data_IF_229403113095
#
_entry.id   IF_229403113095
#
_cell.length_a   1.000
_cell.length_b   1.000
_cell.length_c   1.000
_cell.angle_alpha   90.00
_cell.angle_beta   90.00
_cell.angle_gamma   90.00
#
_symmetry.space_group_name_H-M   'P 1'
#
loop_
_entity.id
_entity.type
_entity.pdbx_description
1 polymer ?
#
# COMPACT_ATOMS: atom_id res chain seq x y z
N UNK A 1 -11.54 -11.49 -1.37
CA UNK A 1 -12.44 -11.38 -2.72
C UNK A 1 -10.97 -11.56 -3.52
N UNK A 2 -11.55 -12.36 -4.36
CA UNK A 2 -10.41 -12.63 -5.69
C UNK A 2 -10.41 -11.68 -6.83
N UNK A 3 -9.33 -11.17 -6.72
CA UNK A 3 -9.22 -9.42 -7.96
C UNK A 3 -9.09 -10.21 -9.41
N UNK A 4 -10.02 -10.01 -10.02
CA UNK A 4 -10.24 -10.42 -11.31
C UNK A 4 -9.76 -9.02 -12.27
N UNK A 5 -8.93 -9.05 -13.27
CA UNK A 5 -8.62 -8.16 -13.57
C UNK A 5 -9.98 -7.65 -14.67
N UNK A 6 -10.06 -6.52 -14.74
CA UNK A 6 -10.80 -6.03 -15.73
C UNK A 6 -10.36 -5.57 -17.31
N UNK A 7 -10.21 -6.84 -17.55
CA UNK A 7 -9.70 -6.82 -19.04
C UNK A 7 -10.79 -6.99 -20.10
N UNK A 8 -10.59 -6.54 -21.27
CA UNK A 8 -11.81 -6.61 -22.42
C UNK A 8 -11.01 -7.74 -23.19
N UNK A 9 -11.97 -8.62 -24.04
CA UNK A 9 -11.31 -9.83 -24.71
C UNK A 9 -10.99 -8.66 -25.80
N UNK A 10 -11.42 -7.86 -26.47
CA UNK A 10 -11.26 -6.81 -27.51
C UNK A 10 -9.60 -5.72 -27.24
N UNK A 11 -9.47 -5.99 -25.77
CA UNK A 11 -8.21 -5.18 -25.73
C UNK A 11 -6.82 -5.80 -26.29
N UNK A 12 -6.05 -5.65 -26.95
CA UNK A 12 -4.67 -5.80 -27.69
C UNK A 12 -3.35 -4.74 -27.04
N UNK A 13 -2.67 -5.33 -26.47
CA UNK A 13 -1.64 -4.96 -26.11
C UNK A 13 -0.36 -5.37 -26.72
N UNK A 14 0.10 -3.84 -27.78
CA UNK A 14 1.28 -3.77 -28.54
C UNK A 14 2.38 -3.33 -28.07
N UNK A 15 3.48 -4.01 -28.37
CA UNK A 15 5.06 -3.14 -28.84
C UNK A 15 5.65 -4.00 -29.82
N UNK A 16 6.17 -3.48 -30.71
CA UNK A 16 7.03 -3.77 -31.55
C UNK A 16 6.01 -4.55 -32.63
N UNK A 17 6.64 -5.54 -32.89
CA UNK A 17 5.80 -6.74 -33.86
C UNK A 17 4.74 -7.92 -32.85
N UNK A 18 4.59 -7.95 -31.54
CA UNK A 18 4.32 -8.47 -30.52
C UNK A 18 2.72 -7.91 -30.13
N UNK A 19 2.20 -8.87 -29.81
CA UNK A 19 0.52 -8.22 -29.76
C UNK A 19 0.13 -9.31 -28.65
N UNK A 20 -0.41 -9.13 -27.70
CA UNK A 20 -0.64 -9.97 -26.57
C UNK A 20 -2.04 -9.44 -26.51
N UNK A 21 -2.96 -10.52 -26.23
CA UNK A 21 -4.32 -10.98 -25.70
C UNK A 21 -4.65 -11.72 -25.02
N UNK A 22 -6.34 -11.54 -24.36
CA UNK A 22 -6.68 -12.43 -23.15
C UNK A 22 -6.81 -13.67 -24.34
N UNK A 23 -6.38 -14.61 -23.67
CA UNK A 23 -6.50 -16.29 -24.63
C UNK A 23 -7.83 -16.12 -24.86
N UNK A 24 -8.60 -16.95 -26.24
CA UNK A 24 -9.95 -17.02 -26.30
C UNK A 24 -10.33 -18.04 -26.59
N UNK A 25 -11.10 -18.85 -26.74
CA UNK A 25 -11.58 -20.11 -27.15
C UNK A 25 -10.99 -20.92 -28.13
N UNK A 26 -11.15 -19.36 -29.47
CA UNK A 26 -10.62 -19.80 -30.79
C UNK A 26 -9.06 -20.13 -30.65
N UNK A 27 -8.25 -19.32 -29.87
CA UNK A 27 -7.19 -19.50 -29.72
C UNK A 27 -6.81 -20.85 -29.19
N UNK A 28 -7.62 -21.29 -28.16
CA UNK A 28 -7.36 -22.50 -27.42
C UNK A 28 -7.59 -24.07 -28.11
N UNK A 29 -8.26 -23.70 -29.18
CA UNK A 29 -9.17 -25.08 -30.41
C UNK A 29 -7.81 -24.83 -31.16
N UNK A 30 -7.09 -23.76 -32.00
CA UNK A 30 -6.25 -23.75 -32.68
C UNK A 30 -4.82 -24.49 -32.00
N UNK A 31 -4.50 -24.39 -31.10
CA UNK A 31 -3.32 -24.39 -30.47
C UNK A 31 -3.33 -25.30 -29.05
N UNK A 32 -4.17 -26.24 -29.40
CA UNK A 32 -4.72 -26.77 -27.93
C UNK A 32 -3.70 -27.65 -27.32
N UNK A 33 -2.52 -28.95 -28.13
CA UNK A 33 -1.51 -29.26 -27.72
C UNK A 33 -0.50 -28.12 -27.22
N UNK A 34 0.04 -27.32 -27.06
CA UNK A 34 0.87 -26.04 -26.89
C UNK A 34 0.38 -25.95 -25.82
N UNK A 35 -0.64 -25.76 -25.35
CA UNK A 35 -1.97 -25.05 -24.29
C UNK A 35 -1.98 -26.16 -23.16
N UNK A 36 -2.16 -27.45 -23.68
CA UNK A 36 -2.18 -28.17 -22.84
C UNK A 36 -1.16 -28.89 -21.82
N UNK A 37 0.16 -28.54 -22.86
CA UNK A 37 1.73 -28.35 -22.50
C UNK A 37 1.66 -27.74 -21.18
N UNK A 38 1.04 -26.11 -21.52
CA UNK A 38 1.59 -25.39 -20.62
C UNK A 38 0.98 -26.01 -19.64
N UNK A 39 -0.25 -26.14 -19.23
CA UNK A 39 -0.98 -26.13 -18.34
C UNK A 39 -0.34 -27.64 -16.77
N UNK A 40 -0.23 -28.65 -17.83
CA UNK A 40 0.53 -29.92 -17.40
C UNK A 40 1.55 -29.71 -16.48
N UNK A 41 2.72 -28.32 -16.83
CA UNK A 41 3.69 -28.32 -16.18
C UNK A 41 3.76 -26.49 -15.57
N UNK A 42 2.14 -26.47 -14.67
CA UNK A 42 2.01 -25.23 -14.07
C UNK A 42 1.78 -25.93 -12.52
N UNK A 43 2.06 -26.81 -12.04
CA UNK A 43 1.15 -27.55 -11.04
C UNK A 43 1.60 -26.86 -9.88
N UNK A 44 2.91 -25.93 -9.38
CA UNK A 44 3.26 -24.78 -8.63
C UNK A 44 1.87 -23.77 -7.93
N UNK A 45 1.15 -23.77 -9.73
CA UNK A 45 0.36 -22.41 -9.51
C UNK A 45 -1.28 -22.79 -9.63
N UNK A 46 -1.35 -24.09 -9.46
CA UNK A 46 -2.88 -24.84 -9.69
C UNK A 46 -4.03 -24.06 -8.82
N UNK A 47 -3.92 -23.68 -7.85
CA UNK A 47 -4.72 -23.54 -6.67
C UNK A 47 -4.96 -21.59 -7.00
N UNK A 48 -4.27 -20.78 -7.61
CA UNK A 48 -4.66 -19.99 -7.75
C UNK A 48 -5.55 -19.16 -9.36
N UNK A 49 -6.24 -18.11 -9.01
CA UNK A 49 -6.64 -17.58 -10.11
C UNK A 49 -5.59 -16.99 -11.16
N UNK A 50 -5.93 -17.26 -12.42
CA UNK A 50 -4.52 -17.08 -13.15
C UNK A 50 -5.42 -16.41 -14.29
N UNK A 51 -4.85 -15.33 -15.07
CA UNK A 51 -5.20 -14.62 -16.37
C UNK A 51 -4.14 -15.25 -17.35
N UNK A 52 -4.73 -15.66 -18.24
CA UNK A 52 -3.87 -16.59 -19.58
C UNK A 52 -4.33 -15.54 -20.77
N UNK A 53 -3.03 -15.16 -21.48
CA UNK A 53 -2.64 -14.46 -22.50
C UNK A 53 -2.13 -14.90 -23.64
N UNK A 54 -2.92 -14.72 -24.71
CA UNK A 54 -2.19 -15.69 -25.81
C UNK A 54 -1.21 -14.25 -26.52
N UNK A 55 -0.10 -14.40 -27.14
CA UNK A 55 1.01 -13.99 -27.69
C UNK A 55 1.09 -14.37 -28.81
N UNK A 56 1.84 -13.43 -30.04
CA UNK A 56 0.92 -13.48 -31.67
C UNK A 56 2.23 -12.23 -31.88
N UNK A 57 2.50 -12.91 -33.01
CA UNK A 57 3.39 -11.42 -34.07
C UNK A 57 2.49 -11.37 -34.86
N UNK A 58 2.69 -10.08 -34.90
CA UNK A 58 2.11 -8.58 -35.22
C UNK A 58 1.96 -8.90 -36.88
N UNK A 59 2.61 -9.93 -37.47
CA UNK A 59 3.07 -10.10 -39.03
C UNK A 59 1.27 -10.09 -39.61
N UNK A 60 1.65 -9.96 -40.68
CA UNK A 60 0.29 -10.06 -42.16
C UNK A 60 -0.50 -11.21 -41.67
N UNK A 61 -0.41 -12.29 -40.97
CA UNK A 61 -1.15 -13.76 -40.62
C UNK A 61 -1.02 -13.93 -38.99
N UNK A 62 -0.76 -12.75 -38.24
CA UNK A 62 -1.33 -13.29 -36.62
C UNK A 62 -0.92 -14.55 -35.58
N UNK A 63 0.63 -14.91 -36.61
CA UNK A 63 1.83 -16.04 -36.01
C UNK A 63 1.09 -16.11 -34.46
N UNK A 64 0.42 -17.15 -33.99
CA UNK A 64 0.82 -17.56 -32.85
C UNK A 64 2.31 -18.05 -32.57
N UNK A 65 2.61 -17.19 -31.30
CA UNK A 65 4.34 -16.91 -30.79
C UNK A 65 4.22 -17.35 -29.35
N UNK A 66 3.50 -17.86 -28.55
CA UNK A 66 3.05 -18.82 -26.97
C UNK A 66 2.20 -17.65 -25.89
N UNK A 67 2.14 -18.18 -24.99
CA UNK A 67 1.16 -17.25 -23.43
C UNK A 67 2.25 -17.20 -22.73
N UNK A 68 1.19 -16.49 -22.07
CA UNK A 68 1.61 -15.72 -20.52
C UNK A 68 0.54 -15.80 -20.06
N UNK A 69 1.29 -16.81 -18.54
CA UNK A 69 0.16 -16.67 -17.25
C UNK A 69 0.44 -15.32 -16.29
N UNK A 70 -0.88 -15.51 -16.06
CA UNK A 70 -0.56 -14.27 -15.27
C UNK A 70 -1.56 -14.04 -13.73
N UNK A 71 -1.04 -14.34 -12.53
CA UNK A 71 -1.85 -13.86 -11.49
C UNK A 71 -1.36 -13.02 -10.45
N UNK A 72 -2.44 -12.28 -10.12
CA UNK A 72 -1.63 -11.50 -8.73
C UNK A 72 -1.81 -12.30 -7.46
N UNK A 73 -0.85 -11.80 -6.77
CA UNK A 73 -0.91 -12.63 -5.63
C UNK A 73 -1.53 -12.00 -4.19
N UNK A 74 -2.45 -12.64 -4.12
CA UNK A 74 -3.25 -12.41 -3.07
C UNK A 74 -2.46 -12.80 -1.99
N UNK A 75 -1.27 -12.35 -1.77
CA UNK A 75 -0.98 -12.08 0.02
C UNK A 75 -1.44 -11.35 1.10
N UNK A 76 -1.89 -11.91 2.34
CA UNK A 76 -1.61 -11.73 3.31
C UNK A 76 -0.37 -11.05 4.10
N UNK A 77 0.71 -11.53 3.30
CA UNK A 77 1.87 -11.04 3.76
C UNK A 77 2.24 -9.66 3.30
N UNK A 78 2.89 -9.30 4.09
CA UNK A 78 3.37 -7.65 3.70
C UNK A 78 3.92 -7.35 2.85
N UNK A 79 4.12 -7.83 1.94
CA UNK A 79 4.54 -8.00 0.20
C UNK A 79 3.79 -7.62 -0.61
N UNK A 80 2.87 -6.69 0.02
CA UNK A 80 2.31 -5.94 -1.13
C UNK A 80 1.41 -6.35 -2.59
N UNK A 81 0.81 -6.14 -3.09
CA UNK A 81 -0.19 -6.08 -4.62
C UNK A 81 1.55 -6.36 -5.71
N UNK A 82 1.72 -7.85 -5.43
CA UNK A 82 2.83 -8.75 -6.89
C UNK A 82 1.60 -9.73 -7.54
N UNK A 83 2.37 -9.53 -9.06
CA UNK A 83 1.96 -10.24 -9.96
C UNK A 83 3.34 -11.29 -10.29
N UNK A 84 2.97 -12.36 -10.84
CA UNK A 84 3.51 -13.30 -11.06
C UNK A 84 3.02 -13.84 -12.23
N UNK A 85 4.45 -13.67 -12.77
CA UNK A 85 4.01 -13.82 -14.76
C UNK A 85 4.84 -15.29 -15.04
N UNK A 86 4.54 -16.22 -15.54
CA UNK A 86 4.78 -16.82 -16.20
C UNK A 86 4.80 -17.12 -17.90
N UNK A 87 5.89 -17.30 -18.20
CA UNK A 87 6.39 -16.98 -19.66
C UNK A 87 6.37 -18.26 -20.59
N UNK A 88 5.64 -18.51 -21.87
CA UNK A 88 6.04 -19.96 -22.39
C UNK A 88 5.96 -19.31 -23.82
N UNK A 89 7.04 -19.49 -24.78
CA UNK A 89 7.25 -18.54 -26.00
C UNK A 89 8.19 -19.68 -26.76
N UNK A 90 7.57 -19.53 -28.07
CA UNK A 90 7.91 -20.93 -29.20
C UNK A 90 9.34 -20.26 -29.52
N UNK A 91 9.25 -19.21 -29.84
CA UNK A 91 10.89 -18.30 -30.11
C UNK A 91 11.41 -17.13 -28.98
N UNK A 92 11.40 -17.92 -27.72
CA UNK A 92 11.97 -16.98 -27.39
C UNK A 92 13.04 -15.90 -27.28
N UNK A 93 14.26 -16.16 -28.01
CA UNK A 93 14.93 -14.58 -28.20
C UNK A 93 14.84 -13.73 -28.94
N UNK A 94 13.64 -14.03 -29.34
CA UNK A 94 13.18 -13.17 -30.79
C UNK A 94 12.14 -12.08 -30.31
N UNK A 95 11.53 -13.43 -29.24
CA UNK A 95 10.26 -12.13 -29.00
C UNK A 95 9.63 -11.36 -27.82
N UNK A 96 10.85 -12.03 -26.54
CA UNK A 96 10.76 -11.67 -25.21
C UNK A 96 11.08 -10.41 -24.94
N UNK A 97 11.76 -10.12 -26.00
CA UNK A 97 12.08 -8.27 -25.10
C UNK A 97 10.90 -7.45 -25.24
N UNK A 98 10.15 -7.85 -26.63
CA UNK A 98 9.04 -7.20 -27.03
C UNK A 98 7.66 -7.28 -25.78
N UNK A 99 7.99 -8.40 -25.46
CA UNK A 99 6.73 -9.11 -24.43
C UNK A 99 7.58 -8.65 -23.02
N UNK A 100 8.31 -8.40 -22.65
CA UNK A 100 8.91 -7.63 -21.35
C UNK A 100 8.76 -5.84 -21.27
N UNK A 101 8.42 -5.47 -22.48
CA UNK A 101 7.72 -4.06 -22.69
C UNK A 101 6.33 -4.28 -22.31
N UNK A 102 5.42 -4.71 -23.14
CA UNK A 102 4.59 -5.05 -22.95
C UNK A 102 4.22 -5.56 -21.53
N UNK A 103 4.76 -6.58 -20.33
CA UNK A 103 4.40 -6.28 -19.19
C UNK A 103 4.89 -5.34 -18.52
N UNK A 104 5.87 -4.52 -18.37
CA UNK A 104 6.32 -3.33 -17.73
C UNK A 104 4.88 -2.04 -17.92
N UNK A 105 4.73 -2.27 -19.56
CA UNK A 105 3.85 -1.07 -19.92
C UNK A 105 2.43 -1.17 -19.26
N UNK A 106 1.97 -2.69 -19.20
CA UNK A 106 0.82 -2.50 -19.07
C UNK A 106 0.30 -3.93 -17.51
N UNK A 107 1.04 -4.46 -17.29
CA UNK A 107 1.05 -5.29 -16.37
C UNK A 107 0.91 -4.56 -15.13
N UNK A 108 1.05 -3.34 -14.64
CA UNK A 108 1.24 -2.76 -13.38
C UNK A 108 -0.26 -2.52 -13.06
N UNK A 109 -1.08 -1.64 -13.76
CA UNK A 109 -2.32 -1.00 -14.20
C UNK A 109 -3.37 -2.31 -14.04
N UNK A 110 -2.89 -3.22 -15.17
CA UNK A 110 -3.90 -4.44 -15.41
C UNK A 110 -4.28 -5.10 -13.45
N UNK A 111 -3.01 -5.36 -13.19
CA UNK A 111 -3.34 -5.97 -11.69
C UNK A 111 -3.03 -5.35 -10.83
N UNK A 112 -3.31 -4.00 -10.95
CA UNK A 112 -2.84 -2.59 -9.77
C UNK A 112 -2.07 -3.43 -8.68
N UNK A 113 -0.69 -3.67 -9.14
CA UNK A 113 0.54 -4.04 -8.53
C UNK A 113 1.87 -3.08 -8.65
N UNK A 114 2.71 -3.43 -7.36
CA UNK A 114 3.85 -2.04 -7.50
C UNK A 114 5.14 -3.39 -8.21
N UNK A 115 5.09 -4.66 -8.25
CA UNK A 115 6.28 -5.85 -8.08
C UNK A 115 5.25 -6.42 -9.64
N UNK A 116 6.61 -6.63 -10.29
CA UNK A 116 5.83 -8.08 -11.19
C UNK A 116 7.23 -9.17 -11.40
N UNK A 117 7.08 -10.35 -10.64
CA UNK A 117 7.96 -11.12 -11.30
C UNK A 117 7.43 -11.97 -12.35
N UNK A 118 8.79 -12.68 -12.94
CA UNK A 118 8.73 -13.57 -13.98
C UNK A 118 9.58 -14.36 -13.72
N UNK A 119 9.11 -15.56 -14.52
CA UNK A 119 9.52 -16.53 -14.73
C UNK A 119 9.43 -17.75 -15.94
N UNK A 120 10.42 -18.25 -16.77
CA UNK A 120 10.16 -18.94 -17.86
C UNK A 120 11.54 -20.06 -17.72
N UNK A 121 11.79 -21.02 -18.71
CA UNK A 121 12.36 -21.94 -18.81
C UNK A 121 14.06 -21.26 -19.17
N UNK A 122 15.14 -21.74 -18.03
CA UNK A 122 16.18 -21.08 -18.79
C UNK A 122 16.45 -19.96 -18.51
N UNK A 123 15.83 -18.79 -18.13
CA UNK A 123 15.75 -17.72 -17.74
C UNK A 123 16.63 -16.88 -17.14
N UNK A 124 17.72 -17.80 -16.70
CA UNK A 124 18.95 -17.59 -16.26
C UNK A 124 20.53 -17.35 -17.59
N UNK A 125 19.86 -17.85 -18.68
CA UNK A 125 20.22 -17.98 -20.05
C UNK A 125 19.97 -16.31 -20.64
N UNK A 126 19.02 -15.41 -20.01
CA UNK A 126 18.85 -14.55 -20.64
C UNK A 126 19.44 -12.83 -19.35
N UNK A 127 20.37 -13.22 -17.99
CA UNK A 127 20.29 -12.62 -17.65
C UNK A 127 20.21 -10.78 -18.28
N UNK A 128 21.73 -11.20 -18.88
CA UNK A 128 22.14 -9.89 -19.91
C UNK A 128 20.39 -8.75 -20.23
N UNK A 129 19.72 -9.81 -20.92
CA UNK A 129 18.58 -9.22 -21.71
C UNK A 129 17.64 -8.76 -20.71
N UNK A 130 17.46 -9.30 -19.78
CA UNK A 130 16.19 -9.22 -18.41
C UNK A 130 17.10 -8.27 -17.55
N UNK A 131 18.53 -7.21 -17.61
CA UNK A 131 19.18 -6.84 -16.86
C UNK A 131 18.90 -4.96 -18.00
N UNK A 132 19.29 -5.33 -18.79
CA UNK A 132 18.70 -4.19 -20.01
C UNK A 132 17.20 -3.53 -19.91
N UNK A 133 16.40 -5.05 -19.68
CA UNK A 133 14.81 -4.28 -19.73
C UNK A 133 13.86 -4.44 -18.45
N UNK A 134 15.32 -3.91 -17.54
CA UNK A 134 15.14 -3.38 -16.13
C UNK A 134 14.54 -4.15 -14.99
N UNK A 135 14.89 -5.74 -15.37
CA UNK A 135 14.81 -6.69 -14.71
C UNK A 135 15.86 -7.33 -13.45
N UNK A 136 15.87 -7.24 -12.48
CA UNK A 136 16.83 -7.86 -11.34
C UNK A 136 16.55 -9.09 -11.17
N UNK A 137 17.78 -9.79 -10.84
CA UNK A 137 17.63 -11.45 -10.36
C UNK A 137 17.15 -11.43 -8.50
N UNK A 138 15.83 -11.59 -8.02
CA UNK A 138 15.37 -12.22 -7.03
C UNK A 138 16.16 -13.61 -6.63
N UNK A 139 16.59 -13.13 -5.09
CA UNK A 139 16.73 -14.36 -4.38
C UNK A 139 15.54 -15.21 -3.76
N UNK A 140 14.54 -14.02 -4.11
CA UNK A 140 13.30 -14.99 -3.17
C UNK A 140 13.07 -16.77 -4.17
N UNK A 141 12.87 -17.76 -2.61
CA UNK A 141 12.07 -18.95 -3.14
C UNK A 141 10.38 -18.93 -3.05
N UNK A 142 10.08 -19.07 -4.13
CA UNK A 142 8.45 -19.29 -4.23
C UNK A 142 7.73 -20.02 -3.58
N UNK A 143 7.38 -20.73 -2.52
CA UNK A 143 6.54 -21.52 -1.78
C UNK A 143 7.78 -22.64 -1.35
N UNK A 144 9.32 -22.72 -1.31
CA UNK A 144 9.97 -23.61 -1.16
C UNK A 144 10.40 -24.10 -2.62
N UNK A 145 9.88 -23.68 -3.75
CA UNK A 145 10.44 -24.16 -5.19
C UNK A 145 11.83 -23.76 -5.31
N UNK A 146 12.58 -24.65 -6.41
CA UNK A 146 13.84 -24.93 -7.25
C UNK A 146 13.50 -23.25 -8.31
N UNK A 147 12.25 -22.88 -8.44
CA UNK A 147 11.72 -21.99 -9.69
C UNK A 147 12.46 -20.57 -9.19
N UNK A 148 12.62 -20.29 -10.76
CA UNK A 148 14.00 -18.67 -10.41
C UNK A 148 13.19 -17.65 -10.75
N UNK A 149 13.49 -16.55 -9.84
CA UNK A 149 12.44 -15.43 -10.84
C UNK A 149 12.97 -14.05 -10.84
N UNK A 150 12.99 -13.70 -11.81
CA UNK A 150 13.26 -12.11 -12.05
C UNK A 150 12.20 -10.89 -11.78
N UNK A 151 12.51 -9.94 -10.82
CA UNK A 151 11.50 -8.40 -10.82
C UNK A 151 11.94 -7.41 -11.55
N UNK A 152 10.65 -6.91 -11.70
CA UNK A 152 10.88 -5.84 -12.22
C UNK A 152 9.67 -5.04 -11.34
N UNK A 153 10.41 -4.08 -10.52
CA UNK A 153 9.47 -3.02 -10.41
C UNK A 153 8.65 -1.63 -10.73
N UNK A 154 7.42 -1.25 -10.55
CA UNK A 154 6.96 -0.77 -11.50
C UNK A 154 7.92 0.72 -11.62
N UNK A 155 7.71 0.98 -13.11
CA UNK A 155 9.15 2.25 -13.49
C UNK A 155 8.08 3.19 -12.71
N UNK A 156 8.97 3.76 -11.48
CA UNK A 156 8.19 4.97 -10.11
C UNK A 156 7.83 6.04 -11.06
N UNK A 157 6.69 5.79 -11.66
CA UNK A 157 5.67 6.51 -11.13
C UNK A 157 4.77 6.25 -9.98
N UNK A 158 5.70 6.41 -9.05
CA UNK A 158 5.47 5.43 -7.17
C UNK A 158 4.58 6.41 -6.58
N UNK A 159 4.51 7.35 -6.95
CA UNK A 159 2.61 8.56 -6.13
C UNK A 159 1.79 8.54 -7.15
N UNK A 160 0.61 8.22 -6.95
CA UNK A 160 -0.67 8.66 -6.93
C UNK A 160 -1.47 9.81 -5.80
N UNK A 161 -2.02 10.57 -6.45
CA UNK A 161 -2.29 12.25 -5.92
C UNK A 161 -3.75 12.06 -5.66
N UNK A 162 -4.19 11.87 -4.53
CA UNK A 162 -6.30 12.28 -4.81
C UNK A 162 -6.79 13.62 -4.08
N UNK A 163 -6.45 14.83 -5.37
CA UNK A 163 -7.07 15.83 -4.57
C UNK A 163 -7.80 15.77 -3.86
N UNK A 164 -8.13 16.42 -2.34
CA UNK A 164 -9.29 16.66 -2.14
C UNK A 164 -10.13 18.18 -1.35
N UNK A 165 -9.19 18.91 -1.80
CA UNK A 165 -9.52 20.49 -1.95
C UNK A 165 -8.22 21.01 -2.93
N UNK A 166 -8.35 21.80 -3.29
CA UNK A 166 -7.80 22.74 -4.05
C UNK A 166 -6.33 22.76 -3.83
N UNK A 167 -6.00 22.79 -2.40
CA UNK A 167 -4.80 22.61 -1.69
C UNK A 167 -4.57 21.53 -0.24
N UNK A 168 -5.49 20.79 -0.94
CA UNK A 168 -4.87 19.43 -0.13
C UNK A 168 -5.13 18.03 -0.81
N UNK A 169 -3.83 17.51 -0.94
CA UNK A 169 -2.96 16.40 -1.87
C UNK A 169 -3.27 15.27 -0.59
N UNK A 170 -4.21 14.11 -0.81
CA UNK A 170 -3.95 12.99 -0.66
C UNK A 170 -2.85 12.07 -1.69
N UNK A 171 -1.68 11.24 -0.72
CA UNK A 171 -1.03 11.17 -1.65
C UNK A 171 -0.71 9.70 -1.28
N UNK A 172 0.00 8.80 -1.80
CA UNK A 172 0.37 7.04 -1.65
C UNK A 172 1.35 6.66 -2.87
N UNK A 173 2.06 6.07 -2.13
CA UNK A 173 3.37 5.09 -3.37
C UNK A 173 2.86 4.01 -3.55
N UNK A 174 1.61 3.83 -3.20
CA UNK A 174 1.03 2.32 -3.54
C UNK A 174 1.27 1.29 -2.22
N UNK A 175 2.01 1.53 -1.16
CA UNK A 175 1.89 0.51 -0.26
C UNK A 175 1.00 0.05 0.34
N UNK A 176 -0.02 1.00 0.57
CA UNK A 176 -1.53 0.69 1.26
C UNK A 176 -1.68 2.02 2.48
N UNK A 177 -0.54 2.83 2.60
CA UNK A 177 -0.34 4.04 3.42
C UNK A 177 -1.08 5.30 2.45
N UNK A 178 -1.18 6.50 2.83
CA UNK A 178 -1.19 7.78 2.50
C UNK A 178 -0.87 8.76 3.21
N UNK A 179 -0.14 10.01 2.86
CA UNK A 179 0.79 10.91 3.24
C UNK A 179 -0.73 12.08 3.04
N UNK A 180 -0.26 13.61 3.88
CA UNK A 180 -1.68 13.98 3.16
C UNK A 180 -0.53 15.81 2.90
N UNK A 181 -0.70 16.48 1.85
CA UNK A 181 -0.07 17.72 2.08
C UNK A 181 -1.14 18.81 1.68
N UNK A 182 -0.92 19.98 2.56
CA UNK A 182 -1.60 20.86 2.73
C UNK A 182 -0.97 21.98 2.52
N UNK A 183 -1.59 22.78 1.25
CA UNK A 183 -0.31 23.90 0.76
C UNK A 183 -1.02 25.24 1.15
N UNK A 184 -0.47 25.84 1.87
CA UNK A 184 -0.73 27.07 2.23
C UNK A 184 -0.91 28.20 1.09
N UNK A 185 -0.47 29.67 1.23
CA UNK A 185 0.04 31.04 0.24
C UNK A 185 1.76 30.95 0.85
N UNK A 186 2.22 30.62 2.07
CA UNK A 186 3.92 30.88 2.13
C UNK A 186 4.08 29.65 2.84
N UNK A 187 2.97 29.13 2.95
CA UNK A 187 3.81 27.36 3.53
C UNK A 187 2.73 26.33 2.99
N UNK A 188 3.48 24.82 3.56
CA UNK A 188 2.87 23.93 3.54
C UNK A 188 3.24 22.86 4.33
N UNK A 189 2.40 21.91 5.25
CA UNK A 189 2.45 21.13 5.97
C UNK A 189 2.58 19.80 5.17
N UNK A 190 3.49 18.66 5.32
CA UNK A 190 3.23 17.54 4.63
C UNK A 190 3.19 16.41 6.35
N UNK A 191 1.92 15.63 6.42
CA UNK A 191 1.51 15.32 7.21
C UNK A 191 1.76 13.43 7.18
N UNK A 192 2.48 13.04 7.34
CA UNK A 192 3.26 11.48 7.27
C UNK A 192 4.01 11.78 6.00
N UNK A 193 4.68 10.60 5.97
CA UNK A 193 6.18 10.38 5.47
C UNK A 193 5.99 8.96 4.78
N UNK A 194 4.77 8.26 4.87
CA UNK A 194 4.93 6.85 4.62
C UNK A 194 5.57 6.02 4.93
N UNK A 195 6.26 4.20 3.95
CA UNK A 195 7.05 3.53 4.26
C UNK A 195 8.34 3.83 4.05
N UNK A 196 9.02 5.29 3.19
CA UNK A 196 9.86 5.93 2.92
C UNK A 196 10.20 5.10 1.48
N UNK A 197 9.57 3.76 0.89
CA UNK A 197 10.55 2.94 0.01
C UNK A 197 10.33 3.94 -1.91
N UNK A 198 10.12 5.43 -1.46
CA UNK A 198 9.86 6.47 -2.75
C UNK A 198 10.69 7.65 -2.56
N UNK A 199 10.91 8.45 -3.55
CA UNK A 199 11.39 9.66 -3.37
C UNK A 199 10.36 10.60 -3.12
N UNK A 200 10.03 10.66 -1.97
CA UNK A 200 8.73 11.26 -1.35
C UNK A 200 9.07 13.02 -1.37
N UNK A 201 10.58 13.31 -1.23
CA UNK A 201 10.74 14.97 -0.83
C UNK A 201 10.89 15.03 -2.46
N UNK A 202 11.29 14.98 -3.36
CA UNK A 202 11.39 15.12 -5.00
C UNK A 202 10.42 15.22 -5.13
N UNK A 203 9.31 13.89 -4.89
CA UNK A 203 8.05 14.11 -5.93
C UNK A 203 6.99 15.00 -5.12
N UNK A 204 7.01 15.43 -3.67
CA UNK A 204 6.68 16.63 -3.18
C UNK A 204 7.29 17.94 -3.70
N UNK A 205 8.21 18.26 -4.17
CA UNK A 205 8.95 19.55 -4.82
C UNK A 205 8.22 19.68 -6.18
N UNK A 206 7.76 18.25 -7.24
CA UNK A 206 7.13 18.51 -8.22
C UNK A 206 5.90 19.25 -8.02
N UNK A 207 5.46 19.19 -7.01
CA UNK A 207 3.62 19.80 -6.74
C UNK A 207 3.22 20.96 -5.97
N UNK A 208 4.57 21.36 -4.84
CA UNK A 208 4.84 22.75 -4.27
C UNK A 208 5.99 23.20 -4.24
N UNK A 209 6.29 24.26 -4.51
CA UNK A 209 7.60 24.74 -4.53
C UNK A 209 7.65 25.75 -3.23
N UNK A 210 6.85 25.48 -2.33
CA UNK A 210 7.17 26.46 -0.80
C UNK A 210 7.75 25.72 0.13
N UNK A 211 8.29 26.27 0.94
CA UNK A 211 8.76 25.48 2.38
C UNK A 211 7.57 24.78 2.76
N UNK A 212 7.94 24.09 3.06
CA UNK A 212 7.41 22.59 4.10
C UNK A 212 7.80 22.04 5.59
N UNK A 213 6.92 21.89 6.20
CA UNK A 213 6.96 21.75 7.49
C UNK A 213 6.36 19.82 7.46
N UNK A 214 7.33 18.94 7.67
CA UNK A 214 7.03 17.60 7.98
C UNK A 214 6.62 17.25 9.52
N UNK A 215 5.54 16.35 9.15
CA UNK A 215 5.04 16.24 10.95
C UNK A 215 4.21 14.50 10.66
N UNK A 216 4.29 13.75 12.14
CA UNK A 216 3.67 12.37 11.78
C UNK A 216 2.39 12.26 12.54
N UNK A 217 1.54 12.00 12.18
CA UNK A 217 0.00 11.95 13.18
C UNK A 217 0.46 10.81 14.63
N UNK A 218 1.60 9.39 14.37
CA UNK A 218 2.02 8.91 14.92
C UNK A 218 2.90 8.27 14.90
N UNK A 219 3.77 7.30 14.94
CA UNK A 219 4.78 6.84 14.90
C UNK A 219 5.56 5.17 14.25
N UNK A 220 3.91 4.52 13.81
CA UNK A 220 4.19 3.68 12.87
C UNK A 220 4.72 3.65 11.77
N UNK A 221 5.17 2.44 11.73
CA UNK A 221 6.50 2.41 10.03
C UNK A 221 5.88 2.84 8.69
N UNK A 222 4.83 2.26 8.30
CA UNK A 222 3.99 3.09 7.33
C UNK A 222 3.18 4.50 6.96
N UNK A 223 3.92 5.21 8.65
CA UNK A 223 3.73 6.82 8.42
C UNK A 223 4.89 7.49 8.94
N UNK A 224 6.12 6.49 9.56
CA UNK A 224 7.29 7.49 9.87
C UNK A 224 8.80 6.58 9.13
N UNK A 225 8.43 5.93 8.34
CA UNK A 225 9.87 5.53 8.20
C UNK A 225 10.49 5.85 7.02
N UNK A 226 9.51 6.86 6.22
CA UNK A 226 9.79 8.15 5.13
C UNK A 226 10.50 9.24 6.26
N UNK A 227 10.66 9.30 6.96
CA UNK A 227 11.32 10.63 8.24
C UNK A 227 12.78 10.14 8.01
N UNK A 228 13.40 9.25 7.40
CA UNK A 228 14.64 9.13 7.51
C UNK A 228 15.58 9.98 5.67
N UNK A 229 14.41 10.50 5.02
CA UNK A 229 14.27 11.22 4.30
C UNK A 229 14.49 12.71 4.05
N UNK A 230 13.91 13.11 4.91
CA UNK A 230 13.76 14.90 5.99
C UNK A 230 15.01 15.00 6.69
N UNK A 231 15.48 16.17 6.57
CA UNK A 231 16.57 16.58 7.82
C UNK A 231 15.72 16.79 8.79
N UNK A 232 14.28 17.02 8.91
CA UNK A 232 13.60 17.40 10.14
C UNK A 232 12.13 17.11 10.05
N UNK A 233 11.69 16.47 11.28
CA UNK A 233 10.30 15.88 11.58
C UNK A 233 9.63 16.47 13.10
N UNK A 234 8.85 16.59 13.01
CA UNK A 234 7.93 16.99 14.50
C UNK A 234 7.17 15.11 14.21
N UNK A 235 7.68 15.15 15.50
CA UNK A 235 7.08 14.06 16.23
C UNK A 235 6.39 13.73 17.63
N UNK A 236 4.99 13.40 17.64
CA UNK A 236 4.25 12.90 19.03
C UNK A 236 5.38 12.33 19.66
N UNK A 237 5.25 13.22 21.16
CA UNK A 237 6.13 12.82 22.48
C UNK A 237 5.67 11.95 22.93
N UNK A 238 4.36 11.46 23.20
CA UNK A 238 3.84 9.99 23.44
C UNK A 238 4.09 8.77 22.60
N UNK A 239 4.58 8.94 21.51
CA UNK A 239 5.00 8.05 20.54
C UNK A 239 6.26 7.69 20.46
N UNK A 240 7.48 8.61 21.39
CA UNK A 240 9.00 8.64 21.06
C UNK A 240 9.46 7.21 21.09
N UNK A 241 8.80 6.28 22.19
CA UNK A 241 9.35 5.00 22.24
C UNK A 241 9.09 3.86 20.82
N UNK A 242 7.70 4.18 20.65
CA UNK A 242 7.48 3.45 19.29
C UNK A 242 8.01 4.09 18.27
N UNK A 243 8.64 5.22 18.00
CA UNK A 243 9.71 5.74 17.36
C UNK A 243 11.46 5.28 17.66
N UNK A 244 11.28 5.23 18.08
CA UNK A 244 12.81 4.22 18.93
C UNK A 244 12.76 2.81 18.12
N UNK A 245 11.82 2.83 18.43
CA UNK A 245 11.47 1.00 18.03
C UNK A 245 12.17 1.52 16.49
N UNK A 246 11.44 1.87 15.84
CA UNK A 246 11.30 1.76 14.25
C UNK A 246 12.63 1.90 13.86
N UNK A 247 13.31 2.92 14.49
CA UNK A 247 14.77 3.26 14.12
C UNK A 247 15.95 2.60 14.49
N UNK A 248 15.53 1.47 15.15
CA UNK A 248 16.52 -0.22 15.16
C UNK A 248 15.84 -1.32 14.33
N UNK A 249 14.98 -0.96 13.52
CA UNK A 249 14.81 -2.14 12.52
C UNK A 249 15.65 -1.57 11.17
N UNK A 250 16.66 -0.75 11.59
CA UNK A 250 17.60 -0.84 9.92
C UNK A 250 18.52 -1.91 10.14
N UNK A 251 18.93 -2.73 11.20
CA UNK A 251 19.92 -3.79 11.71
C UNK A 251 19.08 -4.87 11.50
N UNK A 252 18.27 -5.39 11.97
CA UNK A 252 17.66 -6.48 12.19
C UNK A 252 16.31 -7.46 11.29
N UNK A 253 15.10 -6.58 10.96
CA UNK A 253 14.70 -7.23 9.80
C UNK A 253 14.40 -6.55 8.64
N UNK A 254 15.64 -6.58 8.07
CA UNK A 254 16.38 -6.24 6.77
C UNK A 254 15.82 -7.09 5.75
N UNK A 255 15.47 -8.67 6.56
CA UNK A 255 15.38 -9.54 5.71
C UNK A 255 13.84 -9.91 4.92
N UNK A 256 12.69 -9.34 5.60
CA UNK A 256 11.44 -9.51 5.71
C UNK A 256 10.84 -8.25 5.33
N UNK A 257 10.76 -7.56 5.12
CA UNK A 257 9.89 -6.22 4.23
C UNK A 257 10.39 -5.59 3.22
N UNK A 258 11.36 -5.52 2.96
CA UNK A 258 11.81 -4.00 1.78
C UNK A 258 12.38 -5.47 0.78
N UNK A 259 12.02 -5.34 -1.12
CA UNK A 259 13.31 -5.29 -1.96
C UNK A 259 13.98 -5.31 -1.93
N UNK A 260 15.36 -5.91 -2.33
CA UNK A 260 16.82 -5.74 -2.45
C UNK A 260 17.18 -4.32 -2.70
N UNK A 261 16.46 -3.69 -3.60
CA UNK A 261 16.17 -2.43 -3.79
C UNK A 261 16.19 -1.08 -3.06
N UNK A 262 14.72 -1.74 -2.30
CA UNK A 262 14.37 -1.14 -1.10
C UNK A 262 15.51 -0.50 -0.13
N UNK A 263 16.38 -1.69 0.57
CA UNK A 263 16.97 -1.92 1.48
C UNK A 263 18.36 -1.04 1.29
N UNK A 264 18.39 -0.76 -0.05
CA UNK A 264 19.73 0.23 -0.69
C UNK A 264 19.38 1.62 -0.33
N UNK A 265 18.14 2.05 -0.60
CA UNK A 265 17.42 3.36 -0.16
C UNK A 265 17.92 3.22 1.38
N UNK A 266 17.54 2.71 2.46
CA UNK A 266 17.53 3.47 3.71
C UNK A 266 18.83 2.62 4.78
N UNK A 267 19.73 1.76 4.15
CA UNK A 267 21.07 1.14 4.11
C UNK A 267 21.94 2.08 4.92
N UNK A 268 21.85 3.87 4.83
CA UNK A 268 22.75 4.74 4.92
C UNK A 268 22.71 5.85 5.16
N UNK A 269 20.64 5.51 5.28
CA UNK A 269 19.89 6.96 5.91
C UNK A 269 19.97 6.88 6.96
N UNK A 270 20.08 8.01 7.81
CA UNK A 270 20.07 8.51 9.33
C UNK A 270 18.76 8.79 9.66
N UNK A 271 17.85 8.43 10.51
CA UNK A 271 16.74 9.41 11.17
C UNK A 271 17.13 10.24 11.47
N UNK A 272 15.74 11.59 11.09
CA UNK A 272 16.68 13.13 11.82
C UNK A 272 16.79 13.25 13.26
N UNK A 273 17.14 13.88 14.19
CA UNK A 273 17.08 14.32 15.33
C UNK A 273 15.49 14.24 15.84
N UNK A 274 14.89 13.59 17.09
CA UNK A 274 13.88 13.98 17.36
C UNK A 274 13.43 15.23 17.71
N UNK A 275 12.34 15.53 17.14
CA UNK A 275 11.77 16.70 17.63
C UNK A 275 10.13 16.54 17.93
N UNK A 276 10.02 17.42 18.98
CA UNK A 276 8.63 17.03 19.09
C UNK A 276 7.08 18.34 18.86
N UNK A 277 6.23 17.36 18.21
CA UNK A 277 5.21 18.40 18.41
C UNK A 277 4.46 19.03 19.69
N UNK A 278 4.55 19.70 20.14
CA UNK A 278 3.59 20.88 20.90
C UNK A 278 1.92 20.29 20.66
N UNK A 279 1.38 20.34 21.98
CA UNK A 279 0.03 19.97 21.66
C UNK A 279 -0.34 21.02 21.24
N UNK A 280 -1.74 21.33 21.35
CA UNK A 280 -1.92 23.49 20.76
C UNK A 280 -1.21 23.59 19.94
N UNK A 281 -0.60 22.94 19.39
CA UNK A 281 0.14 23.94 18.06
C UNK A 281 -1.45 24.49 17.24
N UNK A 282 -0.72 24.96 16.52
CA UNK A 282 -1.10 25.97 15.31
C UNK A 282 -0.06 26.10 13.86
N UNK A 283 -0.14 25.78 12.94
CA UNK A 283 0.33 26.09 12.15
C UNK A 283 0.07 27.04 11.10
N UNK A 284 0.14 28.07 10.82
CA UNK A 284 -0.17 29.46 10.00
C UNK A 284 0.85 28.97 8.35
N UNK A 285 -0.44 28.55 7.21
CA UNK A 285 0.19 28.45 6.03
C UNK A 285 -0.04 29.70 5.45
N UNK A 286 -0.39 31.38 5.93
CA UNK A 286 -1.00 31.95 5.36
C UNK A 286 -2.36 31.91 5.18
N UNK A 287 -3.15 31.50 4.03
CA UNK A 287 -4.75 31.62 4.17
C UNK A 287 -5.02 30.17 4.92
N UNK A 288 -4.13 29.61 5.63
CA UNK A 288 -4.96 28.32 5.95
C UNK A 288 -3.78 27.73 7.50
N UNK A 289 -5.04 28.06 8.28
CA UNK A 289 -4.50 27.23 9.60
C UNK A 289 -4.28 26.22 9.96
N UNK A 290 -3.81 25.32 10.23
CA UNK A 290 -3.73 23.59 10.20
C UNK A 290 -3.48 23.61 12.63
N UNK A 291 -4.67 23.00 12.75
CA UNK A 291 -4.43 23.23 14.69
C UNK A 291 -4.51 21.54 14.99
N UNK A 292 -3.69 21.04 15.75
CA UNK A 292 -3.06 20.01 16.18
C UNK A 292 -4.31 19.37 17.27
N UNK A 293 -4.70 18.50 16.63
CA UNK A 293 -5.40 17.67 17.60
C UNK A 293 -5.27 16.41 17.96
N UNK A 294 -5.89 16.22 19.31
CA UNK A 294 -5.13 14.90 20.03
C UNK A 294 -6.01 14.17 19.70
N UNK A 295 -5.72 12.71 19.35
CA UNK A 295 -6.60 11.66 18.68
C UNK A 295 -5.75 10.62 19.68
N UNK A 296 -5.84 10.53 20.25
CA UNK A 296 -4.73 9.12 21.36
C UNK A 296 -5.80 8.13 21.36
N UNK A 297 -5.17 6.94 20.86
CA UNK A 297 -6.19 5.53 20.98
C UNK A 297 -5.30 4.58 20.06
N UNK A 298 -5.02 4.52 18.90
CA UNK A 298 -4.06 3.66 18.20
C UNK A 298 -3.06 3.63 18.40
N UNK A 299 -2.47 4.79 18.98
CA UNK A 299 -1.23 5.10 19.40
C UNK A 299 -1.61 5.75 20.92
N UNK A 300 -0.93 6.09 21.68
CA UNK A 300 -0.77 6.85 22.87
C UNK A 300 -0.63 8.56 22.37
N UNK A 301 0.48 8.75 21.07
CA UNK A 301 0.78 9.70 20.77
C UNK A 301 -0.09 10.42 19.18
N UNK A 302 -1.14 9.22 18.99
CA UNK A 302 -1.71 9.65 17.85
C UNK A 302 -2.38 10.76 17.75
N UNK A 303 -2.40 11.88 16.95
CA UNK A 303 -2.45 13.22 16.50
C UNK A 303 -3.72 13.15 15.03
N UNK A 304 -4.11 14.58 15.46
CA UNK A 304 -4.64 14.63 13.88
C UNK A 304 -4.77 16.23 13.43
N UNK A 305 -5.12 16.53 12.52
CA UNK A 305 -4.42 18.02 11.60
C UNK A 305 -5.46 18.52 11.18
N UNK A 306 -6.25 19.73 11.93
CA UNK A 306 -7.98 20.00 11.89
C UNK A 306 -7.42 21.32 10.90
N UNK A 307 -7.97 21.30 9.71
CA UNK A 307 -7.29 22.17 8.46
C UNK A 307 -8.59 23.14 8.97
N UNK A 308 -8.97 24.17 9.22
CA UNK A 308 -10.04 25.21 9.87
C UNK A 308 -11.12 25.44 8.83
N UNK A 309 -10.35 25.76 7.86
CA UNK A 309 -10.66 26.98 6.78
C UNK A 309 -11.64 26.05 5.14
N UNK A 310 -10.93 24.88 5.77
CA UNK A 310 -11.77 23.53 4.79
C UNK A 310 -12.87 22.67 5.73
N UNK A 311 -12.64 22.34 6.84
CA UNK A 311 -13.40 21.80 7.96
C UNK A 311 -12.75 20.30 7.79
N UNK A 312 -11.77 20.72 7.98
CA UNK A 312 -11.28 18.94 7.23
C UNK A 312 -10.29 18.60 8.31
N UNK A 313 -10.57 17.58 9.03
CA UNK A 313 -9.33 16.36 9.96
C UNK A 313 -8.96 15.66 9.46
N UNK A 314 -7.25 15.64 9.03
CA UNK A 314 -6.40 14.40 8.73
C UNK A 314 -6.12 13.65 9.90
N UNK A 315 -6.82 12.05 10.08
CA UNK A 315 -6.80 11.62 11.30
C UNK A 315 -5.55 10.24 11.51
N UNK A 316 -4.91 10.41 10.59
CA UNK A 316 -4.10 8.92 10.50
C UNK A 316 -5.16 8.13 10.50
N UNK A 317 -4.55 7.06 11.51
CA UNK A 317 -5.52 5.71 12.02
C UNK A 317 -5.72 5.95 13.25
N UNK A 318 -6.66 6.98 13.63
CA UNK A 318 -7.28 7.25 14.82
C UNK A 318 -8.66 6.93 14.35
N UNK A 319 -8.57 7.68 13.03
CA UNK A 319 -10.10 7.47 12.31
C UNK A 319 -10.25 6.88 11.43
N UNK A 320 -10.32 5.59 11.19
CA UNK A 320 -10.41 4.66 9.77
C UNK A 320 -11.27 3.66 9.85
N UNK A 321 -11.75 2.98 8.80
CA UNK A 321 -12.58 1.74 8.96
C UNK A 321 -12.13 0.54 9.69
N UNK A 322 -10.36 0.19 9.91
CA UNK A 322 -9.95 -0.59 10.62
C UNK A 322 -9.19 -0.15 11.44
N UNK A 323 -9.82 0.06 12.81
CA UNK A 323 -9.64 0.38 13.97
C UNK A 323 -8.30 -0.69 14.95
N UNK A 324 -7.38 -0.37 15.04
CA UNK A 324 -6.42 -1.30 15.91
C UNK A 324 -6.18 -0.59 17.27
N UNK A 325 -6.75 -1.18 18.32
CA UNK A 325 -6.63 -0.59 19.52
C UNK A 325 -5.98 -2.21 20.43
N UNK A 326 -5.01 -2.88 19.92
CA UNK A 326 -4.94 -4.10 20.72
C UNK A 326 -3.24 -3.91 20.70
N UNK A 327 -2.52 -3.17 20.32
CA UNK A 327 -0.92 -3.19 20.13
C UNK A 327 -0.70 -2.38 21.97
N UNK A 328 0.85 -2.52 22.13
CA UNK A 328 1.37 -2.07 23.91
C UNK A 328 0.95 -1.09 23.74
N UNK A 329 1.25 -0.21 22.49
CA UNK A 329 1.08 1.59 22.54
C UNK A 329 -0.08 2.03 22.60
N UNK A 330 -1.11 1.05 22.24
CA UNK A 330 -2.75 2.00 22.02
C UNK A 330 -3.12 1.76 23.23
N UNK A 331 -4.63 2.82 23.52
CA UNK A 331 -5.03 2.72 24.88
C UNK A 331 -6.56 2.04 24.68
N UNK A 332 -6.28 1.76 26.31
CA UNK A 332 -7.51 1.31 26.51
C UNK A 332 -8.90 1.93 26.14
N UNK A 333 -9.78 1.31 25.61
CA UNK A 333 -11.41 1.51 25.30
C UNK A 333 -12.30 2.50 26.11
N UNK A 334 -11.98 2.72 27.68
CA UNK A 334 -12.29 3.41 28.11
C UNK A 334 -11.73 4.93 28.22
N UNK A 335 -10.44 4.76 27.77
CA UNK A 335 -9.32 5.91 27.28
C UNK A 335 -9.90 6.78 26.81
N UNK A 336 -10.21 6.38 25.43
CA UNK A 336 -10.85 6.41 23.94
C UNK A 336 -11.93 7.37 23.87
N UNK A 337 -12.70 6.73 24.22
CA UNK A 337 -14.08 7.54 24.20
C UNK A 337 -13.91 9.05 24.86
N UNK A 338 -13.95 9.22 25.95
CA UNK A 338 -13.87 10.58 25.92
C UNK A 338 -12.84 11.44 25.05
N UNK A 339 -11.41 11.08 24.28
CA UNK A 339 -11.07 11.88 23.36
C UNK A 339 -11.58 12.05 21.83
N UNK A 340 -12.73 10.87 21.72
CA UNK A 340 -12.93 11.56 20.34
C UNK A 340 -14.25 12.03 20.88
N UNK A 341 -14.96 12.21 21.67
CA UNK A 341 -16.07 12.86 22.03
C UNK A 341 -15.73 14.06 22.06
N UNK A 342 -15.21 14.21 22.89
CA UNK A 342 -13.90 15.97 23.08
C UNK A 342 -13.46 16.19 21.32
N UNK A 343 -13.06 14.93 20.74
CA UNK A 343 -13.03 15.47 19.09
C UNK A 343 -13.90 15.85 18.11
N UNK A 344 -15.18 15.26 18.73
CA UNK A 344 -16.52 15.69 17.72
C UNK A 344 -17.11 17.17 17.82
N UNK A 345 -16.85 17.74 19.24
CA UNK A 345 -17.19 18.89 19.48
C UNK A 345 -16.23 20.02 18.42
N UNK A 346 -15.45 19.56 17.44
CA UNK A 346 -13.98 20.81 16.86
C UNK A 346 -15.35 20.95 16.03
N UNK A 347 -15.12 22.14 15.25
CA UNK A 347 -15.58 22.25 13.74
C UNK A 347 -14.86 21.92 12.21
N UNK A 348 -15.42 20.27 12.30
CA UNK A 348 -14.86 20.08 11.13
C UNK A 348 -15.93 19.21 10.24
N UNK A 349 -16.40 19.18 9.26
CA UNK A 349 -17.05 18.28 8.20
C UNK A 349 -16.64 17.44 7.81
N UNK A 350 -15.49 17.06 7.28
CA UNK A 350 -14.79 15.53 6.34
C UNK A 350 -13.56 15.24 7.36
N UNK A 351 -13.29 14.46 7.21
CA UNK A 351 -12.08 13.14 7.82
C UNK A 351 -11.33 12.65 6.91
N UNK A 352 -10.06 13.04 7.37
CA UNK A 352 -8.99 11.73 5.89
C UNK A 352 -8.64 10.89 6.56
N UNK A 353 -8.36 9.87 6.14
CA UNK A 353 -7.56 8.81 6.98
C UNK A 353 -6.58 7.98 6.33
N UNK A 354 -5.55 7.93 6.42
CA UNK A 354 -4.05 7.59 5.92
C UNK A 354 -4.27 5.87 5.49
N UNK A 355 -5.70 5.31 5.54
CA UNK A 355 -6.10 3.96 5.05
C UNK A 355 -7.35 3.96 3.86
N UNK A 356 -7.41 5.21 3.55
CA UNK A 356 -8.37 5.34 2.51
C UNK A 356 -8.74 6.21 1.64
N UNK A 357 -8.80 5.81 0.49
CA UNK A 357 -9.01 6.31 -0.54
C UNK A 357 -9.87 7.77 -1.14
N UNK A 358 -10.95 7.83 0.16
CA UNK A 358 -11.99 8.22 0.35
C UNK A 358 -12.20 9.31 1.52
N UNK A 359 -12.59 10.84 1.42
CA UNK A 359 -12.80 10.86 2.47
C UNK A 359 -14.31 10.78 3.38
N UNK A 360 -14.03 10.67 4.72
CA UNK A 360 -15.59 10.42 5.31
C UNK A 360 -16.41 12.07 5.57
N UNK A 361 -17.24 11.88 6.28
CA UNK A 361 -18.60 12.50 7.24
C UNK A 361 -17.75 12.68 8.26
N UNK A 362 -17.69 13.98 9.07
CA UNK A 362 -17.84 13.60 10.65
C UNK A 362 -18.80 12.68 11.90
N UNK A 363 -19.68 12.30 10.82
CA UNK A 363 -20.27 11.30 11.96
C UNK A 363 -19.92 9.73 11.82
N UNK A 364 -19.25 9.74 10.76
CA UNK A 364 -18.22 8.29 11.14
C UNK A 364 -17.89 8.27 13.41
N UNK A 365 -17.35 9.34 13.75
CA UNK A 365 -17.24 9.33 14.94
C UNK A 365 -18.12 8.86 16.20
N UNK A 366 -19.97 9.11 15.26
CA UNK A 366 -20.91 8.83 16.09
C UNK A 366 -20.83 7.55 15.83
N UNK A 367 -20.59 6.99 14.91
CA UNK A 367 -20.57 5.27 14.50
C UNK A 367 -19.40 4.18 15.28
N UNK A 368 -17.95 5.05 15.27
CA UNK A 368 -16.90 4.68 16.53
C UNK A 368 -17.23 4.70 17.65
N UNK A 369 -18.01 5.88 18.54
CA UNK A 369 -17.79 5.69 19.76
C UNK A 369 -19.05 5.23 20.56
N UNK A 370 -20.44 4.85 19.60
CA UNK A 370 -20.99 3.67 19.33
C UNK A 370 -20.52 2.59 19.81
N UNK A 371 -19.83 2.15 18.93
CA UNK A 371 -19.65 0.71 18.78
C UNK A 371 -18.36 0.59 20.36
N UNK A 372 -17.15 1.57 20.74
CA UNK A 372 -16.75 1.50 21.58
C UNK A 372 -17.44 1.53 23.07
N UNK A 373 -18.53 1.87 23.41
CA UNK A 373 -19.43 1.98 23.99
C UNK A 373 -20.04 0.76 24.48
N UNK A 374 -20.31 0.32 22.67
CA UNK A 374 -21.09 -1.00 22.92
C UNK A 374 -19.95 -2.17 23.75
N UNK A 375 -18.64 -2.25 23.25
CA UNK A 375 -17.55 -3.05 23.20
C UNK A 375 -17.34 -2.73 24.99
N UNK A 376 -17.45 -1.86 25.21
CA UNK A 376 -16.71 -1.86 26.87
C UNK A 376 -18.01 -2.20 28.39
N UNK A 377 -19.42 -1.89 27.09
CA UNK A 377 -20.72 -2.79 28.16
C UNK A 377 -20.24 -4.27 28.00
N UNK A 378 -20.06 -4.64 26.98
CA UNK A 378 -20.22 -6.34 26.46
C UNK A 378 -21.51 -6.98 26.11
N UNK A 379 -21.67 -5.59 25.40
CA UNK A 379 -22.84 -5.96 24.84
C UNK A 379 -22.90 -6.15 23.06
N UNK A 380 -21.44 -5.96 22.53
CA UNK A 380 -21.02 -6.58 20.87
C UNK A 380 -21.30 -7.84 20.54
N UNK A 381 -21.79 -7.95 19.56
CA UNK A 381 -21.52 -9.35 19.34
C UNK A 381 -19.89 -9.62 18.41
N UNK A 382 -19.44 -10.45 19.08
CA UNK A 382 -18.05 -11.47 18.29
C UNK A 382 -18.28 -12.60 18.26
N UNK A 383 -17.87 -13.04 16.80
CA UNK A 383 -17.82 -14.45 16.41
C UNK A 383 -16.17 -14.94 17.44
N UNK A 384 -16.55 -16.01 17.72
CA UNK A 384 -15.42 -16.60 17.88
C UNK A 384 -14.31 -16.96 16.87
N UNK A 385 -14.63 -17.25 15.91
CA UNK A 385 -13.71 -17.44 14.97
C UNK A 385 -13.19 -16.31 14.49
N UNK A 386 -13.12 -14.93 14.67
CA UNK A 386 -12.78 -13.91 14.27
C UNK A 386 -11.25 -13.75 15.32
N UNK A 387 -11.53 -14.89 16.11
CA UNK A 387 -10.14 -14.71 17.02
C UNK A 387 -8.97 -14.88 15.90
N UNK A 388 -7.65 -14.15 16.32
CA UNK A 388 -6.25 -13.91 15.63
C UNK A 388 -5.56 -13.77 16.46
N UNK A 389 -4.15 -14.05 16.01
CA UNK A 389 -3.35 -13.60 16.25
C UNK A 389 -2.41 -12.65 15.44
N UNK A 390 -2.63 -11.60 15.58
CA UNK A 390 -1.66 -10.29 15.39
C UNK A 390 -0.43 -9.70 15.78
N UNK A 391 0.76 -10.05 14.81
CA UNK A 391 1.85 -9.30 15.73
C UNK A 391 2.14 -9.99 17.00
N UNK A 392 1.44 -11.07 17.07
CA UNK A 392 2.08 -11.29 18.60
C UNK A 392 0.82 -11.35 19.66
N UNK A 393 -0.10 -10.95 19.22
CA UNK A 393 -1.42 -10.41 20.23
C UNK A 393 -2.37 -10.86 20.05
N UNK A 394 -3.30 -11.70 21.06
CA UNK A 394 -4.03 -12.29 20.88
C UNK A 394 -5.29 -10.77 20.56
N UNK A 395 -6.12 -11.28 19.54
CA UNK A 395 -7.11 -9.76 19.26
C UNK A 395 -7.88 -10.57 19.22
N UNK A 396 -9.25 -10.14 19.48
CA UNK A 396 -10.61 -10.10 18.75
C UNK A 396 -11.36 -9.05 17.69
N UNK A 397 -11.18 -9.37 16.95
CA UNK A 397 -11.87 -8.94 15.99
C UNK A 397 -14.00 -8.17 15.49
N UNK A 398 -14.07 -7.08 15.95
CA UNK A 398 -15.33 -6.67 15.97
C UNK A 398 -16.13 -5.91 15.02
N UNK A 399 -16.99 -6.67 14.30
CA UNK A 399 -17.06 -5.92 12.80
C UNK A 399 -18.65 -5.62 13.24
N UNK A 400 -18.67 -4.36 12.38
CA UNK A 400 -20.13 -3.07 12.48
C UNK A 400 -19.95 -2.94 11.13
N UNK A 401 -21.20 -3.23 10.77
CA UNK A 401 -21.97 -2.45 9.64
C UNK A 401 -23.42 -1.57 9.33
N UNK A 402 -23.03 -0.42 9.09
CA UNK A 402 -24.03 0.04 9.20
C UNK A 402 -24.55 0.55 7.69
N UNK A 403 -25.89 1.43 7.01
CA UNK A 403 -26.02 1.58 5.87
C UNK A 403 -24.94 2.90 4.99
N UNK A 404 -24.23 3.40 6.30
CA UNK A 404 -22.92 4.21 5.46
C UNK A 404 -21.30 3.59 5.94
N UNK A 405 -21.46 2.80 6.64
CA UNK A 405 -19.97 2.67 6.97
C UNK A 405 -20.17 1.24 7.59
N UNK A 406 -19.08 0.16 6.77
CA UNK A 406 -18.41 -0.64 7.62
C UNK A 406 -16.97 -0.67 8.09
N UNK A 407 -16.94 -1.10 9.76
CA UNK A 407 -15.69 -0.69 10.57
C UNK A 407 -15.64 -1.76 11.23
N UNK A 408 -14.50 -2.33 11.23
CA UNK A 408 -13.44 -3.43 12.02
C UNK A 408 -12.49 -2.62 13.01
N UNK A 409 -13.41 -3.14 14.30
CA UNK A 409 -12.57 -2.42 15.46
C UNK A 409 -11.80 -4.11 15.85
N UNK A 410 -10.48 -3.98 16.36
CA UNK A 410 -9.24 -4.99 16.98
C UNK A 410 -9.26 -4.42 17.93
N UNK A 411 -9.58 -5.47 19.20
CA UNK A 411 -9.13 -5.07 20.50
C UNK A 411 -8.15 -6.27 20.79
N UNK A 412 -7.73 -6.07 22.18
CA UNK A 412 -6.63 -6.84 22.70
C UNK A 412 -7.50 -7.68 23.72
N UNK A 413 -7.78 -9.49 23.73
CA UNK A 413 -7.94 -9.64 24.56
C UNK A 413 -7.04 -10.20 25.73
N UNK A 414 -8.01 -9.14 27.03
CA UNK A 414 -7.15 -9.73 28.34
C UNK A 414 -7.46 -10.81 28.75
N UNK A 415 -6.43 -11.95 28.72
CA UNK A 415 -6.76 -13.49 28.98
C UNK A 415 -7.20 -12.53 30.67
N UNK A 416 -7.78 -13.08 31.35
CA UNK A 416 -8.23 -12.72 33.15
C UNK A 416 -7.36 -13.82 33.81
#
# INVERSE_FOLDING_TARGET
>A
MNFIPKISHAQNLIHGDIKIKLLSDDDKNQNYKYIEDFYQNQNHFANQQQTVFSVFKSDNSETFAGLICAFRRNSRDYFGNSCIVQIKLQNIKENITSVLEIIKKHFYNIFKVGTIFITFQNIDEYETLLQQSDFSKTQRAYLNTDIKFWQCNAVKQKFTVIPFANNIFHITDGTGAFCTLVTGTNSALLVDTLWGVSALPEFILKINELPYVVVNTHCHPDHAFGNVQFKSVLIPQEDEVVYKEITKYNSSREENYFDDEDRILYKDLNFPPIEYIQKDTEFDLGNLTVQVVCLSGHTKGSLGFLVKEEKILIAGDAICNNLWFFMKESLAVNEIIPIYKKAKELDFEKVISSHSKVMWNKNILDTIIANLEQILAGTYFYDSSTNAEIEGYKTTQITYSDQNYDSVILIRITSE
#
